data_IF_036549394095
#
_entry.id   IF_036549394095
#
_cell.length_a   1.000
_cell.length_b   1.000
_cell.length_c   1.000
_cell.angle_alpha   90.00
_cell.angle_beta   90.00
_cell.angle_gamma   90.00
#
_symmetry.space_group_name_H-M   'P 1'
#
loop_
_entity.id
_entity.type
_entity.pdbx_description
1 polymer ?
#
# COMPACT_ATOMS: atom_id res chain seq x y z
N UNK A 1 30.80 -31.49 -21.61
CA UNK A 1 29.99 -30.61 -20.80
C UNK A 1 28.79 -30.06 -21.49
N UNK A 2 29.51 -29.93 -22.69
CA UNK A 2 27.98 -29.45 -23.74
C UNK A 2 27.59 -29.98 -24.53
N UNK A 3 27.99 -31.77 -24.37
CA UNK A 3 27.68 -33.24 -25.35
C UNK A 3 26.36 -33.75 -24.62
N UNK A 4 26.27 -33.24 -23.25
CA UNK A 4 25.14 -34.37 -22.03
C UNK A 4 23.96 -33.96 -22.24
N UNK A 5 23.94 -32.84 -23.17
CA UNK A 5 22.64 -32.08 -23.28
C UNK A 5 21.62 -32.77 -24.56
N UNK A 6 22.52 -33.53 -25.43
CA UNK A 6 22.42 -34.26 -26.57
C UNK A 6 21.95 -35.40 -26.66
N UNK A 7 21.95 -36.41 -25.38
CA UNK A 7 21.64 -37.57 -25.37
C UNK A 7 20.23 -38.02 -24.95
N UNK A 8 19.47 -38.88 -25.26
CA UNK A 8 18.04 -39.38 -24.57
C UNK A 8 18.15 -39.80 -23.59
N UNK A 9 17.10 -38.42 -23.03
CA UNK A 9 17.34 -38.82 -21.18
C UNK A 9 16.45 -39.98 -20.96
N UNK A 10 17.05 -41.22 -20.24
CA UNK A 10 16.40 -42.32 -20.35
C UNK A 10 15.46 -42.21 -19.60
N UNK A 11 14.31 -43.26 -19.14
CA UNK A 11 12.91 -43.27 -18.75
C UNK A 11 13.23 -42.75 -17.65
N UNK A 12 13.70 -43.67 -16.91
CA UNK A 12 14.32 -43.63 -15.42
C UNK A 12 14.58 -41.79 -14.65
N UNK A 13 15.49 -41.20 -15.37
CA UNK A 13 15.65 -39.74 -15.36
C UNK A 13 14.66 -39.42 -15.27
N UNK A 14 13.83 -39.45 -16.30
CA UNK A 14 12.40 -38.89 -16.79
C UNK A 14 11.17 -39.09 -15.32
N UNK A 15 11.53 -39.86 -14.94
CA UNK A 15 10.75 -40.33 -13.81
C UNK A 15 10.79 -39.82 -12.32
N UNK A 16 12.11 -39.53 -12.20
CA UNK A 16 12.31 -38.80 -11.17
C UNK A 16 12.63 -37.24 -11.56
N UNK A 17 12.53 -36.86 -13.08
CA UNK A 17 12.45 -35.30 -13.19
C UNK A 17 11.08 -35.18 -12.50
N UNK A 18 10.07 -35.90 -12.94
CA UNK A 18 8.57 -35.99 -13.22
C UNK A 18 8.41 -35.54 -11.52
N UNK A 19 8.89 -36.48 -10.81
CA UNK A 19 8.36 -36.87 -9.19
C UNK A 19 9.43 -35.50 -8.36
N UNK A 20 10.23 -35.06 -8.80
CA UNK A 20 10.92 -33.84 -8.20
C UNK A 20 10.09 -32.56 -9.04
N UNK A 21 9.05 -32.32 -10.01
CA UNK A 21 8.47 -31.85 -10.44
C UNK A 21 6.98 -31.51 -9.44
N UNK A 22 6.55 -32.66 -9.43
CA UNK A 22 5.66 -32.58 -8.65
C UNK A 22 5.53 -32.58 -7.08
N UNK A 23 6.61 -33.13 -6.52
CA UNK A 23 7.34 -32.63 -5.09
C UNK A 23 7.19 -31.06 -5.20
N UNK A 24 7.81 -30.32 -5.82
CA UNK A 24 8.21 -28.95 -6.06
C UNK A 24 6.66 -28.43 -5.79
N UNK A 25 5.60 -29.19 -6.95
CA UNK A 25 4.45 -28.02 -6.80
C UNK A 25 3.31 -28.28 -5.80
N UNK A 26 3.22 -29.53 -5.22
CA UNK A 26 2.89 -29.97 -3.73
C UNK A 26 3.28 -29.29 -2.69
N UNK A 27 4.40 -28.86 -2.96
CA UNK A 27 4.89 -27.43 -1.85
C UNK A 27 4.51 -26.31 -1.83
N UNK A 28 4.35 -25.78 -2.87
CA UNK A 28 4.02 -24.31 -3.87
C UNK A 28 2.66 -24.31 -3.20
N UNK A 29 1.90 -25.22 -3.46
CA UNK A 29 0.47 -25.59 -3.16
C UNK A 29 0.36 -25.31 -2.24
N UNK A 30 0.80 -26.13 -1.07
CA UNK A 30 0.79 -26.25 0.43
C UNK A 30 1.23 -24.59 0.77
N UNK A 31 2.29 -23.96 0.75
CA UNK A 31 2.22 -22.62 0.81
C UNK A 31 1.32 -22.05 0.62
N UNK A 32 0.98 -21.74 -0.42
CA UNK A 32 -0.35 -20.92 -0.89
C UNK A 32 -1.68 -21.08 -0.03
N UNK A 33 -1.88 -22.44 0.91
CA UNK A 33 -2.93 -22.95 1.27
C UNK A 33 -2.30 -22.35 3.25
N UNK A 34 -1.30 -22.56 3.15
CA UNK A 34 -0.83 -21.83 4.62
C UNK A 34 -0.11 -20.55 4.36
N UNK A 35 -0.56 -19.74 3.87
CA UNK A 35 -0.92 -18.71 3.37
C UNK A 35 -2.28 -17.83 3.88
N UNK A 36 -2.67 -18.63 3.10
CA UNK A 36 -4.60 -18.38 3.25
C UNK A 36 -4.98 -18.39 4.25
N UNK A 37 -4.74 -19.28 5.02
CA UNK A 37 -5.09 -19.63 6.40
C UNK A 37 -4.20 -18.60 7.39
N UNK A 38 -3.16 -18.58 7.25
CA UNK A 38 -2.62 -17.18 8.11
C UNK A 38 -3.04 -16.04 7.83
N UNK A 39 -3.53 -15.76 6.76
CA UNK A 39 -4.52 -14.17 6.28
C UNK A 39 -5.35 -14.53 7.30
N UNK A 40 -6.39 -15.39 6.98
CA UNK A 40 -7.65 -16.01 7.98
C UNK A 40 -7.38 -15.77 8.98
N UNK A 41 -6.64 -16.36 9.78
CA UNK A 41 -6.23 -15.85 10.94
C UNK A 41 -6.04 -15.06 11.45
N UNK A 42 -5.03 -13.65 11.08
CA UNK A 42 -4.63 -12.35 10.93
C UNK A 42 -5.94 -11.48 10.71
N UNK A 43 -7.26 -11.36 10.05
CA UNK A 43 -7.66 -10.78 9.79
C UNK A 43 -9.57 -11.14 10.50
N UNK A 44 -9.65 -12.48 10.11
CA UNK A 44 -11.02 -12.69 10.44
C UNK A 44 -11.31 -12.74 12.43
N UNK A 45 -9.30 -13.40 13.03
CA UNK A 45 -10.08 -13.37 14.44
C UNK A 45 -9.95 -12.42 14.81
N UNK A 46 -9.27 -10.86 14.62
CA UNK A 46 -9.13 -9.87 15.59
C UNK A 46 -10.49 -9.25 15.32
N UNK A 47 -11.35 -8.98 14.25
CA UNK A 47 -12.82 -8.89 13.83
C UNK A 47 -13.75 -9.50 15.04
N UNK A 48 -13.38 -10.95 15.17
CA UNK A 48 -14.39 -11.39 16.28
C UNK A 48 -13.70 -10.98 17.76
N UNK A 49 -12.61 -9.93 18.23
CA UNK A 49 -12.08 -9.85 19.48
C UNK A 49 -11.20 -10.37 19.59
N UNK A 50 -10.79 -11.36 18.88
CA UNK A 50 -9.82 -12.40 19.50
C UNK A 50 -8.36 -12.35 19.47
N UNK A 51 -7.29 -11.43 20.12
CA UNK A 51 -6.11 -10.25 19.93
C UNK A 51 -5.01 -11.55 19.57
N UNK A 52 -5.23 -11.60 18.75
CA UNK A 52 -3.79 -12.30 18.13
C UNK A 52 -2.32 -11.93 18.57
N UNK A 53 -2.00 -10.56 18.79
CA UNK A 53 -1.34 -9.60 18.82
C UNK A 53 -0.74 -9.42 20.74
N UNK A 54 0.04 -10.42 21.17
CA UNK A 54 0.13 -9.96 22.82
C UNK A 54 0.79 -8.40 23.24
N UNK A 55 -0.25 -7.67 23.25
CA UNK A 55 -0.25 -6.29 23.75
C UNK A 55 0.81 -6.44 24.88
N UNK A 56 1.96 -5.41 24.80
CA UNK A 56 3.21 -5.08 25.54
C UNK A 56 2.82 -3.95 25.99
N UNK A 57 2.13 -3.08 25.43
CA UNK A 57 2.02 -1.57 25.74
C UNK A 57 0.20 -1.12 26.75
N UNK A 58 0.60 -0.45 27.62
CA UNK A 58 -0.56 -0.47 28.24
C UNK A 58 -2.09 0.03 27.67
N UNK A 59 -1.22 1.38 26.63
CA UNK A 59 -1.69 2.40 26.63
C UNK A 59 -3.36 2.96 25.29
N UNK A 60 -3.23 1.79 24.59
CA UNK A 60 -3.97 2.38 23.31
C UNK A 60 -5.01 1.21 22.96
N UNK A 61 -6.28 1.25 23.26
CA UNK A 61 -7.49 1.18 22.64
C UNK A 61 -7.82 -0.62 22.53
N UNK A 62 -9.18 -0.88 22.75
CA UNK A 62 -10.25 -1.75 22.74
C UNK A 62 -10.32 -3.34 21.55
N UNK A 63 -9.81 -2.16 20.23
CA UNK A 63 -9.69 -2.66 18.88
C UNK A 63 -8.76 -1.79 18.64
N UNK A 64 -7.69 -3.03 18.28
CA UNK A 64 -5.99 -2.95 16.98
C UNK A 64 -6.53 -3.68 15.74
N UNK A 65 -6.46 -2.39 14.87
CA UNK A 65 -6.48 -2.98 13.65
C UNK A 65 -5.09 -3.69 13.27
N UNK A 66 -5.13 -4.59 12.12
CA UNK A 66 -4.63 -4.96 11.77
C UNK A 66 -2.65 -4.30 11.20
N UNK A 67 -2.88 -3.60 10.75
CA UNK A 67 -1.50 -2.68 10.91
C UNK A 67 -1.49 -1.36 11.85
N UNK A 68 -0.66 -0.89 12.80
CA UNK A 68 -0.69 0.12 13.38
C UNK A 68 0.39 1.56 12.50
N UNK A 69 -0.82 2.23 11.78
CA UNK A 69 -0.56 3.24 10.99
C UNK A 69 -0.81 4.66 11.34
N UNK A 70 -0.28 5.77 11.14
CA UNK A 70 -0.71 7.09 11.95
C UNK A 70 -1.84 7.21 10.88
N UNK A 71 -2.98 7.43 11.55
CA UNK A 71 -4.40 7.90 10.86
C UNK A 71 -4.94 9.33 11.15
N UNK A 72 -4.90 10.24 10.33
CA UNK A 72 -5.24 11.92 10.39
C UNK A 72 -6.82 11.94 10.80
N UNK A 73 -7.68 10.85 10.87
CA UNK A 73 -9.33 11.02 11.05
C UNK A 73 -9.82 9.78 12.19
N UNK A 74 -10.68 10.10 12.61
CA UNK A 74 -10.68 9.01 14.14
C UNK A 74 -11.15 7.62 13.50
N UNK A 75 -10.19 6.23 13.81
CA UNK A 75 -10.25 5.48 13.77
C UNK A 75 -11.57 4.72 14.55
N UNK A 76 -12.17 5.40 15.47
CA UNK A 76 -12.75 4.59 16.91
C UNK A 76 -13.93 4.88 16.23
N UNK A 77 -14.24 5.79 15.82
CA UNK A 77 -15.84 5.70 14.38
C UNK A 77 -16.16 4.93 13.64
N UNK A 78 -17.26 4.33 14.17
CA UNK A 78 -18.27 3.60 12.62
C UNK A 78 -18.98 4.58 11.88
N UNK A 79 -18.63 4.77 10.41
CA UNK A 79 -18.13 3.49 9.72
C UNK A 79 -17.32 3.56 9.75
N UNK A 80 -15.90 4.92 9.88
CA UNK A 80 -14.25 4.78 9.49
C UNK A 80 -13.67 3.56 10.03
N UNK A 81 -13.85 3.22 10.82
CA UNK A 81 -13.15 1.86 11.29
C UNK A 81 -13.23 0.36 10.27
N UNK A 82 -14.16 0.28 9.93
CA UNK A 82 -14.63 -0.62 9.42
C UNK A 82 -14.04 -0.42 8.26
N UNK A 83 -14.25 0.52 7.48
CA UNK A 83 -13.74 0.78 6.24
C UNK A 83 -12.25 1.20 6.28
N UNK A 84 -11.57 1.80 7.13
CA UNK A 84 -10.12 1.16 7.29
C UNK A 84 -9.83 -0.11 7.10
N UNK A 85 -10.50 -1.22 7.92
CA UNK A 85 -10.10 -2.34 8.28
C UNK A 85 -10.05 -3.37 7.07
N UNK A 86 -11.36 -2.75 6.17
CA UNK A 86 -11.31 -3.56 4.64
C UNK A 86 -10.70 -3.09 4.05
N UNK A 87 -9.99 -1.79 4.16
CA UNK A 87 -8.87 -1.14 3.28
C UNK A 87 -7.51 -2.37 2.94
N UNK A 88 -7.09 -2.05 4.91
CA UNK A 88 -6.07 -2.80 5.28
C UNK A 88 -6.25 -4.47 4.77
N UNK A 89 -7.53 -5.09 5.29
CA UNK A 89 -7.44 -6.58 4.74
C UNK A 89 -6.99 -6.53 2.70
N UNK A 90 -7.94 -5.94 2.45
CA UNK A 90 -7.30 -6.30 0.80
C UNK A 90 -5.99 -6.03 0.50
N UNK A 91 -5.45 -4.44 0.72
CA UNK A 91 -3.53 -4.25 0.98
C UNK A 91 -3.05 -5.55 1.09
N UNK A 92 -2.77 -5.91 2.20
CA UNK A 92 -2.61 -6.95 2.50
C UNK A 92 -2.49 -8.36 1.86
N UNK A 93 -3.99 -8.41 1.47
CA UNK A 93 -4.14 -9.75 0.39
C UNK A 93 -3.24 -9.78 -0.76
N UNK A 94 -3.46 -8.54 -1.34
CA UNK A 94 -2.91 -8.31 -2.73
C UNK A 94 -0.86 -8.19 -2.75
N UNK A 95 -0.95 -7.66 -1.70
CA UNK A 95 0.37 -7.72 -0.83
C UNK A 95 1.03 -9.17 -1.05
N UNK A 96 0.46 -10.25 -0.39
CA UNK A 96 0.75 -11.30 -0.50
C UNK A 96 0.71 -12.20 -1.19
N UNK A 97 -0.49 -12.38 -2.72
CA UNK A 97 -0.42 -12.59 -3.98
C UNK A 97 0.87 -12.19 -4.79
N UNK A 98 1.10 -10.85 -4.59
CA UNK A 98 2.47 -9.95 -5.55
C UNK A 98 3.65 -10.80 -5.10
N UNK A 99 3.73 -10.69 -3.47
CA UNK A 99 5.16 -11.59 -3.01
C UNK A 99 5.03 -12.83 -3.42
N UNK A 100 4.11 -13.78 -3.20
CA UNK A 100 4.00 -15.47 -3.70
C UNK A 100 4.45 -15.34 -5.53
N UNK A 101 3.58 -14.35 -6.13
CA UNK A 101 3.92 -14.55 -7.61
C UNK A 101 5.26 -14.31 -7.84
N UNK A 102 6.42 -13.53 -7.20
CA UNK A 102 7.69 -13.08 -7.00
C UNK A 102 8.50 -14.15 -6.66
N UNK A 103 8.05 -14.96 -5.84
CA UNK A 103 8.75 -16.43 -5.45
C UNK A 103 8.40 -17.33 -6.39
N UNK A 104 7.60 -17.72 -6.55
CA UNK A 104 7.46 -18.75 -7.59
C UNK A 104 7.99 -18.73 -9.14
N UNK A 105 8.83 -18.49 -9.04
CA UNK A 105 10.22 -18.51 -10.56
C UNK A 105 10.12 -19.74 -11.06
N UNK A 106 10.45 -21.08 -10.11
CA UNK A 106 10.23 -21.98 -11.14
C UNK A 106 9.48 -22.93 -11.72
N UNK A 107 8.25 -22.55 -12.37
CA UNK A 107 7.17 -23.57 -12.88
C UNK A 107 5.98 -22.64 -14.21
N UNK A 108 6.89 -23.14 -15.11
CA UNK A 108 5.96 -23.17 -16.20
C UNK A 108 5.01 -22.22 -17.03
N UNK A 109 5.54 -21.03 -17.36
CA UNK A 109 5.25 -19.79 -18.38
C UNK A 109 3.78 -19.56 -18.57
N UNK A 110 3.00 -19.15 -17.72
CA UNK A 110 1.43 -18.98 -17.57
C UNK A 110 1.27 -17.61 -17.36
N UNK A 111 0.54 -16.84 -18.18
CA UNK A 111 0.49 -15.59 -18.79
C UNK A 111 -0.02 -14.99 -16.94
N UNK A 112 -0.55 -16.11 -16.07
CA UNK A 112 -0.35 -15.18 -15.12
C UNK A 112 -0.20 -15.35 -13.92
N UNK A 113 1.55 -14.96 -14.51
CA UNK A 113 2.96 -14.62 -13.85
C UNK A 113 3.04 -13.39 -13.76
N UNK A 114 2.50 -12.98 -15.26
CA UNK A 114 2.79 -11.22 -15.15
C UNK A 114 1.77 -10.84 -14.93
N UNK A 115 0.80 -11.35 -15.14
CA UNK A 115 -0.73 -10.48 -14.89
C UNK A 115 -0.74 -9.97 -13.52
N UNK A 116 -0.53 -10.77 -12.90
CA UNK A 116 -1.16 -10.13 -11.09
C UNK A 116 0.77 -9.51 -10.63
N UNK A 117 1.38 -9.41 -10.67
CA UNK A 117 2.53 -8.43 -10.32
C UNK A 117 2.09 -7.05 -10.95
N UNK A 118 1.87 -6.88 -12.70
CA UNK A 118 1.35 -5.63 -13.52
C UNK A 118 0.70 -5.47 -13.01
N UNK A 119 -0.50 -6.19 -12.77
CA UNK A 119 -2.22 -5.92 -11.46
C UNK A 119 -1.62 -4.74 -10.41
N UNK A 120 -1.00 -5.88 -9.74
CA UNK A 120 -0.21 -4.55 -8.24
C UNK A 120 0.43 -3.68 -8.53
N UNK A 121 1.13 -3.44 -9.38
CA UNK A 121 1.91 -2.48 -10.00
C UNK A 121 0.88 -1.24 -10.46
N UNK A 122 -0.10 -1.42 -10.87
CA UNK A 122 -1.06 -0.51 -11.64
C UNK A 122 -2.05 -0.12 -10.80
N UNK A 123 -2.63 -1.04 -9.29
CA UNK A 123 -3.26 -1.00 -8.21
C UNK A 123 -2.22 0.10 -7.24
N UNK A 124 -1.04 0.30 -7.38
CA UNK A 124 -0.40 0.87 -6.57
C UNK A 124 -0.34 2.66 -7.07
N UNK A 125 0.03 2.64 -8.12
CA UNK A 125 0.23 3.95 -8.90
C UNK A 125 -0.92 4.47 -8.92
N UNK A 126 -2.12 3.45 -8.52
CA UNK A 126 -4.00 4.76 -9.04
C UNK A 126 -3.81 5.16 -7.37
N UNK A 127 -3.42 4.17 -6.68
CA UNK A 127 -3.83 4.47 -5.09
C UNK A 127 -2.35 5.90 -4.76
N UNK A 128 -1.57 6.15 -5.62
CA UNK A 128 -0.53 7.17 -5.21
C UNK A 128 -1.30 8.34 -5.85
N UNK A 129 -1.50 8.17 -6.93
CA UNK A 129 -2.29 9.11 -7.76
C UNK A 129 -3.57 9.86 -6.72
N UNK A 130 -4.33 8.58 -6.19
CA UNK A 130 -5.74 9.13 -5.69
C UNK A 130 -5.34 9.84 -4.29
N UNK A 131 -4.28 9.51 -3.62
CA UNK A 131 -3.28 10.08 -2.64
C UNK A 131 -3.17 11.00 -2.52
N UNK A 132 -1.96 11.90 -3.61
CA UNK A 132 -1.59 13.11 -4.06
C UNK A 132 -2.62 13.98 -4.61
N UNK A 133 -4.06 13.40 -5.50
CA UNK A 133 -4.80 14.31 -6.44
C UNK A 133 -5.41 14.55 -4.57
N UNK A 134 -6.28 13.81 -3.83
CA UNK A 134 -6.99 14.41 -2.93
C UNK A 134 -6.25 15.75 -1.80
N UNK A 135 -4.37 15.16 -1.68
CA UNK A 135 -4.24 16.26 -1.11
C UNK A 135 -3.99 17.70 -1.57
N UNK A 136 -3.63 18.00 -3.21
CA UNK A 136 -3.50 18.75 -3.29
C UNK A 136 -4.80 19.60 -3.70
N UNK A 137 -6.25 18.88 -3.84
CA UNK A 137 -7.63 19.70 -3.90
C UNK A 137 -7.63 20.03 -1.96
N UNK A 138 -7.25 19.23 -1.03
CA UNK A 138 -7.52 20.00 0.24
C UNK A 138 -6.77 21.29 0.16
N UNK A 139 -5.12 21.03 0.10
CA UNK A 139 -4.46 22.26 -0.53
C UNK A 139 -4.83 23.61 -0.88
N UNK A 140 -5.58 22.78 -2.09
CA UNK A 140 -6.50 24.40 -2.74
C UNK A 140 -7.62 24.88 -1.70
N UNK A 141 -8.01 23.70 -1.27
CA UNK A 141 -9.62 24.57 -0.52
C UNK A 141 -8.89 25.13 0.39
N UNK A 142 -7.78 24.57 1.59
CA UNK A 142 -7.55 26.08 2.46
C UNK A 142 -6.76 27.07 2.28
N UNK A 143 -6.07 27.30 1.14
CA UNK A 143 -5.70 28.68 0.32
C UNK A 143 -7.09 29.48 -0.32
N UNK A 144 -8.08 29.00 -0.53
CA UNK A 144 -9.08 29.49 -0.88
C UNK A 144 -10.06 30.42 0.41
N UNK A 145 -10.13 29.33 1.52
CA UNK A 145 -10.35 29.54 2.58
C UNK A 145 -9.46 31.06 3.46
N UNK A 146 -8.39 30.75 3.14
CA UNK A 146 -7.67 31.74 3.59
C UNK A 146 -7.90 33.24 2.93
N UNK A 147 -7.53 33.46 1.59
CA UNK A 147 -8.00 34.42 1.06
C UNK A 147 -9.40 34.94 1.30
N UNK A 148 -10.57 34.27 1.62
CA UNK A 148 -11.93 34.65 1.61
C UNK A 148 -11.93 35.14 2.92
N UNK A 149 -11.02 34.51 4.56
CA UNK A 149 -10.76 35.18 5.76
C UNK A 149 -9.72 36.03 5.35
N UNK A 150 -9.18 36.04 4.51
CA UNK A 150 -8.37 37.92 4.54
C UNK A 150 -9.26 39.01 4.09
N UNK A 151 -10.69 38.65 3.19
CA UNK A 151 -11.47 39.74 2.51
C UNK A 151 -12.29 40.05 3.61
N UNK A 152 -12.32 39.20 4.29
CA UNK A 152 -13.32 39.66 5.12
C UNK A 152 -13.02 40.76 6.25
N UNK A 153 -14.29 41.78 6.52
CA UNK A 153 -14.01 42.81 7.25
C UNK A 153 -13.77 42.46 9.16
N UNK A 154 -12.67 41.62 8.96
CA UNK A 154 -12.41 41.06 10.68
C UNK A 154 -12.14 42.04 11.38
N UNK A 155 -11.78 43.23 11.62
CA UNK A 155 -11.67 44.65 12.33
C UNK A 155 -13.33 44.82 12.95
N UNK A 156 -14.40 45.04 12.35
CA UNK A 156 -15.62 44.94 12.62
C UNK A 156 -16.44 43.93 13.42
N UNK A 157 -15.99 43.00 13.40
CA UNK A 157 -16.68 41.56 14.48
C UNK A 157 -16.24 41.97 15.55
N UNK A 158 -17.25 41.33 16.36
CA UNK A 158 -16.67 41.57 18.20
C UNK A 158 -15.78 40.64 18.75
N UNK A 159 -14.86 41.63 19.47
CA UNK A 159 -13.61 41.09 19.89
C UNK A 159 -13.36 39.65 20.08
N UNK A 160 -14.39 38.61 20.71
CA UNK A 160 -14.24 37.49 20.83
C UNK A 160 -14.29 36.91 19.19
N UNK A 161 -15.02 36.81 19.46
CA UNK A 161 -15.05 36.37 16.80
C UNK A 161 -13.58 36.98 16.24
N UNK A 162 -13.23 37.72 16.10
CA UNK A 162 -12.22 38.93 15.78
C UNK A 162 -11.23 37.57 16.23
N UNK A 163 -10.96 37.21 17.54
CA UNK A 163 -9.72 36.63 17.76
C UNK A 163 -9.34 35.23 16.98
N UNK A 164 -10.74 34.67 16.84
CA UNK A 164 -10.64 33.22 16.87
C UNK A 164 -10.60 33.32 15.00
N UNK A 165 -10.71 34.34 14.43
CA UNK A 165 -10.77 34.02 12.82
C UNK A 165 -9.39 34.45 12.42
N UNK A 166 -8.47 35.58 13.57
CA UNK A 166 -6.90 35.68 13.42
C UNK A 166 -6.41 34.02 13.65
N UNK A 167 -6.77 33.77 14.96
CA UNK A 167 -5.98 32.41 14.86
C UNK A 167 -6.36 31.06 13.45
N UNK A 168 -7.41 31.38 12.71
CA UNK A 168 -7.82 30.66 12.08
C UNK A 168 -7.15 31.39 10.62
N UNK A 169 -6.50 32.20 10.45
CA UNK A 169 -5.98 32.99 9.46
C UNK A 169 -4.55 32.17 9.61
N UNK A 170 -3.71 32.72 10.98
CA UNK A 170 -2.71 31.69 11.29
C UNK A 170 -2.61 30.52 10.75
N UNK A 171 -3.35 29.97 11.17
CA UNK A 171 -3.62 28.22 10.93
C UNK A 171 -3.49 27.97 9.29
N UNK A 172 -4.24 28.71 8.59
CA UNK A 172 -4.49 28.54 7.60
C UNK A 172 -3.26 29.10 6.62
N UNK A 173 -2.86 29.80 6.53
CA UNK A 173 -1.31 30.88 6.35
C UNK A 173 -0.17 29.72 6.11
N UNK A 174 -0.08 28.59 7.57
CA UNK A 174 0.27 27.90 7.12
C UNK A 174 0.57 26.73 6.02
N UNK A 175 1.64 26.54 5.20
CA UNK A 175 0.99 25.62 3.93
C UNK A 175 0.99 24.27 4.21
N UNK A 176 -0.44 24.10 4.17
CA UNK A 176 -1.33 22.72 4.36
C UNK A 176 -0.66 21.61 3.58
N UNK A 177 0.34 21.19 3.71
CA UNK A 177 0.94 20.05 2.69
C UNK A 177 0.73 18.63 3.91
N UNK A 178 -0.33 17.58 2.96
CA UNK A 178 -0.28 16.55 3.90
C UNK A 178 1.15 16.10 3.40
N UNK A 179 1.62 15.65 4.45
CA UNK A 179 3.07 15.06 4.01
C UNK A 179 3.19 13.62 4.10
N UNK A 180 3.26 12.56 3.82
CA UNK A 180 3.41 11.17 3.85
C UNK A 180 4.96 10.72 4.67
N UNK A 181 4.84 10.19 5.96
CA UNK A 181 5.91 10.09 6.78
C UNK A 181 6.16 11.03 7.41
N UNK A 182 5.96 12.72 7.10
CA UNK A 182 6.43 14.03 7.58
C UNK A 182 8.12 14.06 6.43
N UNK A 183 8.25 13.85 5.66
CA UNK A 183 9.49 13.07 4.54
C UNK A 183 8.56 13.79 3.23
N UNK A 184 7.69 13.38 2.83
CA UNK A 184 6.75 13.71 1.68
C UNK A 184 5.59 14.34 1.22
N UNK A 185 5.87 15.70 0.57
CA UNK A 185 4.46 15.98 0.56
C UNK A 185 3.69 15.47 -0.69
N UNK A 186 2.47 15.06 -0.37
CA UNK A 186 1.36 14.49 -1.28
C UNK A 186 0.87 15.19 -2.28
N UNK A 187 1.68 15.67 -3.31
CA UNK A 187 1.03 16.79 -4.28
C UNK A 187 1.09 15.90 -5.22
N UNK A 188 0.75 16.29 -6.66
CA UNK A 188 0.72 16.06 -7.83
C UNK A 188 2.36 16.09 -8.41
N UNK A 189 2.94 17.28 -7.92
CA UNK A 189 4.70 17.17 -8.42
C UNK A 189 5.26 16.20 -7.85
N UNK A 190 5.30 16.01 -6.33
CA UNK A 190 5.92 14.50 -6.26
C UNK A 190 5.27 13.16 -6.84
N UNK A 191 4.43 13.02 -7.11
CA UNK A 191 3.84 12.24 -7.93
C UNK A 191 4.56 12.13 -9.52
N UNK A 192 4.58 13.34 -9.91
CA UNK A 192 5.46 12.88 -10.91
C UNK A 192 6.98 13.16 -11.20
N UNK A 193 7.74 13.18 -10.20
CA UNK A 193 8.72 13.26 -9.82
C UNK A 193 9.13 12.16 -9.33
N UNK A 194 8.14 10.73 -8.88
CA UNK A 194 8.04 9.68 -8.90
C UNK A 194 7.94 8.75 -9.92
N UNK A 195 6.93 9.15 -10.89
CA UNK A 195 6.98 8.71 -12.50
C UNK A 195 8.08 8.68 -13.29
N UNK A 196 8.99 9.98 -12.89
CA UNK A 196 9.61 10.01 -13.83
C UNK A 196 11.46 9.55 -13.56
N UNK A 197 11.77 9.33 -11.82
CA UNK A 197 12.53 8.49 -11.43
C UNK A 197 12.12 6.97 -11.50
N UNK A 198 11.17 6.54 -11.40
CA UNK A 198 10.85 4.80 -11.94
C UNK A 198 11.28 4.83 -13.44
N UNK A 199 11.20 5.58 -14.35
CA UNK A 199 10.97 5.19 -15.56
C UNK A 199 12.77 5.38 -16.07
N UNK A 200 13.20 6.50 -15.17
CA UNK A 200 14.71 6.36 -15.22
C UNK A 200 15.61 5.34 -14.88
N UNK A 201 15.09 4.57 -13.44
CA UNK A 201 15.78 3.69 -13.45
C UNK A 201 14.68 2.29 -14.36
N UNK A 202 14.00 2.30 -14.72
CA UNK A 202 13.60 1.45 -16.04
C UNK A 202 14.74 1.17 -17.10
N UNK A 203 14.72 2.79 -17.98
CA UNK A 203 15.31 3.06 -18.90
C UNK A 203 17.56 2.86 -18.28
N UNK A 204 17.83 3.03 -17.06
CA UNK A 204 19.14 2.15 -16.90
C UNK A 204 18.74 1.30 -17.12
N UNK A 205 18.18 0.11 -16.30
CA UNK A 205 18.61 -1.34 -16.34
C UNK A 205 18.04 -1.97 -17.88
N UNK A 206 17.56 -1.34 -18.63
CA UNK A 206 17.55 -1.74 -19.91
C UNK A 206 18.97 -1.29 -20.87
N UNK A 207 19.44 -0.15 -20.54
CA UNK A 207 20.56 0.21 -20.88
C UNK A 207 21.81 -0.63 -20.94
N UNK A 208 21.90 -1.09 -19.63
CA UNK A 208 23.01 -1.99 -18.66
C UNK A 208 22.91 -3.52 -19.94
N UNK A 209 21.87 -3.94 -19.79
CA UNK A 209 21.42 -4.83 -20.35
C UNK A 209 21.79 -5.23 -22.06
N UNK A 210 21.78 -4.59 -22.51
CA UNK A 210 22.25 -3.81 -23.78
C UNK A 210 23.99 -4.04 -24.44
#
# INVERSE_FOLDING_TARGET
>A
MAEDWMELKTRKEREVMMNRAQIARTIIISGYILMVLAFIVVIILPYFGLPLRHLTNLTDSDKPLPLQTYYFYNIYKSPQFELTYIIQAITIFLAAVTYTSVITEGSNFSAARLCFPLMGITILFSHAFIYCGAGEIVTMQCEEVYYALCNLEWYKLEPKKARSFILLMIRASQPFHITAGKIFPLTMTTFGSLLKTSAGYISFLLANQS
#
